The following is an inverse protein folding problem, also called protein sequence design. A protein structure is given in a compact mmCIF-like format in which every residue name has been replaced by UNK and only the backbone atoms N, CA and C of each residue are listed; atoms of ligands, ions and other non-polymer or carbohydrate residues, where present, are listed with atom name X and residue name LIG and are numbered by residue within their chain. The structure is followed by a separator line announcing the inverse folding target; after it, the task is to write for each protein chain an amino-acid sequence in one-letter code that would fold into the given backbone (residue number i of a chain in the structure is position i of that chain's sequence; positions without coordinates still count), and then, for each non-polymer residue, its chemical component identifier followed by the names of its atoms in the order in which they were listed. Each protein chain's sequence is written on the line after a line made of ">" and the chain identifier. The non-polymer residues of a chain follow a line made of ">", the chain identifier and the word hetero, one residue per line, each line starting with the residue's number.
data_IF_536829096080
#
_entry.id   IF_536829096080
#
_cell.length_a   1.000
_cell.length_b   1.000
_cell.length_c   1.000
_cell.angle_alpha   90.00
_cell.angle_beta   90.00
_cell.angle_gamma   90.00
#
_symmetry.space_group_name_H-M   'P 1'
#
loop_
_entity.id
_entity.type
_entity.pdbx_description
1 polymer ?
#
# COMPACT_ATOMS: atom_id res chain seq x y z
N UNK A 1 16.52 23.74 -36.41
CA UNK A 1 15.84 22.85 -36.68
C UNK A 1 15.88 21.96 -36.35
N UNK A 2 17.34 21.35 -36.07
CA UNK A 2 17.98 20.45 -35.53
C UNK A 2 18.26 20.45 -34.32
N UNK A 3 18.49 21.78 -33.27
CA UNK A 3 18.31 21.87 -31.95
C UNK A 3 17.31 21.86 -31.42
N UNK A 4 16.16 22.38 -31.98
CA UNK A 4 14.82 21.88 -31.84
C UNK A 4 14.57 20.39 -31.44
N UNK A 5 14.83 19.42 -32.27
CA UNK A 5 14.54 18.32 -31.98
C UNK A 5 15.78 17.39 -31.13
N UNK A 6 16.88 18.19 -31.00
CA UNK A 6 17.96 17.42 -29.49
C UNK A 6 16.93 18.02 -28.51
N UNK A 7 16.78 19.34 -28.30
CA UNK A 7 16.07 19.73 -27.33
C UNK A 7 14.89 18.63 -26.82
N UNK A 8 13.86 18.28 -27.67
CA UNK A 8 12.90 17.67 -27.67
C UNK A 8 13.43 16.04 -27.00
N UNK A 9 14.10 15.64 -27.56
CA UNK A 9 14.63 14.12 -27.50
C UNK A 9 15.39 13.79 -25.56
N UNK A 10 15.79 15.45 -25.27
CA UNK A 10 16.52 15.08 -24.17
C UNK A 10 15.62 15.37 -23.26
N UNK A 11 14.40 16.22 -23.25
CA UNK A 11 13.16 16.28 -22.06
C UNK A 11 12.41 15.17 -22.40
N UNK A 12 12.09 14.52 -23.26
CA UNK A 12 11.42 13.32 -23.35
C UNK A 12 12.14 12.22 -22.52
N UNK A 13 13.52 12.21 -22.73
CA UNK A 13 14.18 11.41 -21.75
C UNK A 13 14.45 11.46 -20.34
N UNK A 14 14.52 13.14 -20.00
CA UNK A 14 14.10 13.16 -18.53
C UNK A 14 13.01 12.90 -18.18
N UNK A 15 11.68 13.23 -18.90
CA UNK A 15 10.30 12.75 -18.39
C UNK A 15 10.22 11.35 -18.24
N UNK A 16 10.50 10.21 -19.05
CA UNK A 16 10.89 8.89 -18.99
C UNK A 16 11.42 8.69 -17.72
N UNK A 17 12.71 9.24 -17.51
CA UNK A 17 13.55 9.29 -16.11
C UNK A 17 12.54 9.67 -14.85
N UNK A 18 11.99 10.40 -15.00
CA UNK A 18 10.79 10.96 -13.63
C UNK A 18 9.77 10.16 -13.49
N UNK A 19 8.99 9.60 -14.40
CA UNK A 19 8.33 8.54 -14.57
C UNK A 19 8.65 7.22 -14.09
N UNK A 20 9.77 6.77 -14.40
CA UNK A 20 10.22 5.42 -13.76
C UNK A 20 10.57 5.76 -12.26
N UNK A 21 11.47 6.73 -11.80
CA UNK A 21 11.74 7.71 -10.43
C UNK A 21 10.56 7.44 -9.53
N UNK A 22 9.85 7.91 -10.06
CA UNK A 22 7.92 7.90 -9.32
C UNK A 22 7.28 6.38 -8.74
N UNK A 23 7.81 5.75 -10.13
CA UNK A 23 7.24 4.14 -10.30
C UNK A 23 8.21 3.27 -9.00
N UNK A 24 9.14 3.72 -8.71
CA UNK A 24 10.48 3.09 -8.07
C UNK A 24 9.88 3.60 -6.72
N UNK A 25 9.48 5.09 -6.44
CA UNK A 25 9.28 5.65 -4.65
C UNK A 25 7.83 4.95 -4.18
N UNK A 26 6.75 4.84 -5.28
CA UNK A 26 5.64 4.09 -4.85
C UNK A 26 5.88 2.72 -4.62
N UNK A 27 6.84 1.82 -5.49
CA UNK A 27 6.99 0.96 -4.86
C UNK A 27 7.92 1.02 -3.46
N UNK A 28 8.63 1.39 -3.45
CA UNK A 28 9.22 1.50 -2.20
C UNK A 28 7.95 1.82 -0.66
N UNK A 29 7.33 2.82 -0.91
CA UNK A 29 6.08 2.64 0.02
C UNK A 29 5.00 1.84 0.50
N UNK A 30 4.94 0.50 -0.63
CA UNK A 30 4.37 -0.66 -0.69
C UNK A 30 5.20 -1.66 0.31
N UNK A 31 6.85 -1.67 -0.19
CA UNK A 31 7.48 -2.76 0.52
C UNK A 31 7.91 -2.09 1.66
N UNK A 32 8.38 -0.72 2.33
CA UNK A 32 7.86 -0.68 3.83
C UNK A 32 6.86 -1.00 4.48
N UNK A 33 5.65 -0.86 4.36
CA UNK A 33 4.41 -1.61 4.68
C UNK A 33 4.30 -2.73 4.51
N UNK A 34 4.97 -3.37 3.60
CA UNK A 34 4.82 -4.94 4.02
C UNK A 34 6.13 -5.60 4.38
N UNK A 35 7.45 -4.45 4.69
CA UNK A 35 8.10 -4.56 6.04
C UNK A 35 8.04 -4.94 7.26
N UNK A 36 6.77 -3.60 7.54
CA UNK A 36 6.42 -3.42 9.09
C UNK A 36 5.85 -4.91 9.18
N UNK A 37 4.51 -4.90 8.22
CA UNK A 37 3.58 -6.29 8.56
C UNK A 37 4.25 -7.41 8.73
N UNK A 38 5.36 -7.65 7.95
CA UNK A 38 6.20 -9.01 8.33
C UNK A 38 7.21 -8.81 9.34
N UNK A 39 7.28 -7.95 9.67
CA UNK A 39 8.06 -7.87 10.64
C UNK A 39 7.62 -7.95 12.62
N UNK A 40 6.33 -7.71 12.30
CA UNK A 40 4.94 -7.63 13.00
C UNK A 40 4.89 -9.10 14.14
N UNK A 41 4.75 -10.00 12.66
CA UNK A 41 4.51 -11.72 12.77
C UNK A 41 6.07 -12.23 12.57
N UNK A 42 7.01 -12.28 12.22
CA UNK A 42 8.27 -12.43 12.63
C UNK A 42 8.57 -12.53 14.20
N UNK A 43 7.96 -11.22 15.33
CA UNK A 43 8.58 -10.45 16.35
C UNK A 43 7.12 -11.35 17.41
N UNK A 44 6.59 -11.81 16.80
CA UNK A 44 4.91 -12.70 17.57
C UNK A 44 5.35 -14.08 17.55
N UNK A 45 5.60 -14.46 16.35
CA UNK A 45 5.57 -15.84 15.81
C UNK A 45 5.95 -17.08 16.55
N UNK A 46 7.25 -16.61 17.49
CA UNK A 46 8.13 -17.72 19.14
C UNK A 46 6.89 -17.34 19.91
N UNK A 47 5.75 -16.62 19.97
CA UNK A 47 5.68 -16.40 21.76
C UNK A 47 3.93 -17.49 21.47
N UNK A 48 4.14 -18.02 22.48
CA UNK A 48 2.98 -18.74 23.02
C UNK A 48 1.75 -17.95 23.06
N UNK A 49 1.59 -16.81 23.72
CA UNK A 49 0.85 -15.93 23.98
C UNK A 49 1.17 -14.19 23.59
N UNK A 50 0.62 -13.31 22.75
CA UNK A 50 1.04 -11.89 22.62
C UNK A 50 0.16 -11.16 23.49
N UNK A 51 1.30 -10.76 24.33
CA UNK A 51 0.93 -9.56 24.94
C UNK A 51 0.34 -8.05 24.22
N UNK A 52 -1.05 -7.88 24.54
CA UNK A 52 -1.90 -6.91 24.14
C UNK A 52 -1.00 -5.58 23.89
N UNK A 53 0.32 -5.29 25.27
CA UNK A 53 1.07 -4.51 25.41
C UNK A 53 2.23 -3.90 23.96
N UNK A 54 2.59 -5.08 23.69
CA UNK A 54 3.49 -5.69 22.69
C UNK A 54 3.16 -5.07 20.99
N UNK A 55 1.86 -5.97 20.93
CA UNK A 55 0.86 -5.24 19.98
C UNK A 55 0.74 -3.66 19.97
N UNK A 56 0.13 -3.19 21.05
CA UNK A 56 -0.02 -1.61 20.43
C UNK A 56 1.51 -1.26 20.19
N UNK A 57 2.50 -1.17 21.69
CA UNK A 57 3.37 -0.60 21.14
C UNK A 57 4.18 -0.75 19.57
N UNK A 58 4.17 -2.32 19.01
CA UNK A 58 4.83 -2.42 18.08
C UNK A 58 3.90 -1.44 17.00
N UNK A 59 2.87 -1.56 16.92
CA UNK A 59 1.39 -0.49 16.08
C UNK A 59 2.42 1.16 16.01
N UNK A 60 1.82 1.20 17.05
CA UNK A 60 2.50 2.96 17.30
C UNK A 60 3.90 2.87 16.49
N UNK A 61 4.85 2.23 17.07
CA UNK A 61 5.96 2.29 16.54
C UNK A 61 6.64 2.30 14.93
N UNK A 62 5.98 1.40 14.82
CA UNK A 62 5.46 0.53 13.21
C UNK A 62 4.90 2.06 12.24
N UNK A 63 3.81 2.70 13.16
CA UNK A 63 3.16 3.52 12.20
C UNK A 63 3.93 5.14 12.20
N UNK A 64 4.93 4.91 13.23
CA UNK A 64 5.70 6.57 13.61
C UNK A 64 6.98 6.27 12.45
N UNK A 65 7.41 4.68 12.25
CA UNK A 65 8.38 4.89 10.99
C UNK A 65 8.02 4.84 9.81
N UNK A 66 6.72 4.11 9.67
CA UNK A 66 6.15 4.39 8.27
C UNK A 66 6.15 5.62 8.18
N UNK A 67 5.19 6.32 8.40
CA UNK A 67 5.25 7.67 8.55
C UNK A 67 6.76 8.83 8.09
N UNK A 68 7.88 8.32 9.17
CA UNK A 68 9.28 8.64 8.60
C UNK A 68 9.17 8.65 7.55
N UNK A 69 9.37 7.24 7.24
CA UNK A 69 10.14 6.69 5.32
C UNK A 69 9.27 7.67 4.42
N UNK A 70 7.60 7.44 4.39
CA UNK A 70 6.96 7.86 3.85
C UNK A 70 7.27 9.49 3.29
N UNK A 71 7.60 10.45 4.70
CA UNK A 71 7.97 11.91 4.68
C UNK A 71 9.19 11.98 3.96
N UNK A 72 10.27 10.93 4.21
CA UNK A 72 11.80 11.07 3.06
C UNK A 72 11.50 10.57 1.46
N UNK A 73 10.42 9.76 1.14
CA UNK A 73 10.01 9.62 -0.36
C UNK A 73 9.55 10.64 -0.64
N UNK A 74 8.49 10.94 0.11
CA UNK A 74 7.68 12.21 -0.13
C UNK A 74 9.08 13.56 -0.59
N UNK A 75 10.01 14.09 0.51
CA UNK A 75 10.38 15.23 -0.01
C UNK A 75 11.26 14.65 -0.95
N UNK A 76 11.68 13.57 -1.44
CA UNK A 76 12.42 13.18 -2.30
C UNK A 76 11.36 13.58 -3.88
N UNK A 77 10.50 12.88 -3.77
CA UNK A 77 9.69 12.84 -5.04
C UNK A 77 8.89 14.17 -5.47
N UNK A 78 8.63 15.18 -4.39
CA UNK A 78 8.83 16.59 -4.60
C UNK A 78 9.90 17.08 -5.05
N UNK A 79 11.29 16.89 -4.50
CA UNK A 79 11.85 17.78 -5.25
C UNK A 79 12.28 17.49 -6.52
N UNK A 80 12.53 16.11 -6.81
CA UNK A 80 12.66 15.73 -8.20
C UNK A 80 10.89 16.55 -9.45
N UNK A 81 10.24 16.85 -8.95
CA UNK A 81 8.47 17.59 -9.68
C UNK A 81 9.36 19.12 -9.66
N UNK A 82 9.77 19.30 -8.71
CA UNK A 82 10.21 20.77 -9.04
C UNK A 82 11.33 20.83 -9.70
N UNK A 83 12.39 20.34 -10.06
CA UNK A 83 13.60 19.88 -10.58
C UNK A 83 13.30 19.90 -12.16
N UNK A 84 11.79 19.52 -12.33
CA UNK A 84 11.21 19.31 -13.69
C UNK A 84 10.48 20.47 -13.71
N UNK A 85 10.17 21.32 -12.72
CA UNK A 85 8.40 22.02 -13.70
C UNK A 85 7.86 22.06 -13.77
N UNK A 86 7.41 20.74 -12.79
CA UNK A 86 5.95 19.95 -12.59
C UNK A 86 5.54 20.93 -11.28
N UNK A 87 4.54 21.34 -11.53
CA UNK A 87 3.69 21.12 -9.97
C UNK A 87 2.89 20.20 -9.17
N UNK A 88 3.23 19.82 -8.38
CA UNK A 88 3.27 18.74 -7.60
C UNK A 88 1.83 18.77 -7.09
N UNK A 89 0.31 18.39 -7.98
CA UNK A 89 -1.02 18.59 -8.38
C UNK A 89 -1.12 17.65 -6.33
N UNK A 90 -0.59 17.76 -5.65
CA UNK A 90 -1.03 17.55 -3.78
C UNK A 90 -1.89 18.50 -3.10
N UNK A 91 -3.02 18.98 -3.67
CA UNK A 91 -4.00 19.54 -2.84
C UNK A 91 -3.98 18.80 -1.43
N UNK A 92 -4.52 19.75 0.03
CA UNK A 92 -5.11 19.21 0.84
C UNK A 92 -5.64 18.10 0.78
N UNK A 93 -6.66 17.89 0.15
CA UNK A 93 -7.78 17.59 -0.17
C UNK A 93 -7.50 15.63 -1.32
N UNK A 94 -6.20 15.97 -1.41
CA UNK A 94 -5.84 14.31 -2.03
C UNK A 94 -5.36 13.79 -0.71
N UNK A 95 -4.29 14.51 0.12
CA UNK A 95 -3.56 14.18 1.40
C UNK A 95 -4.85 13.45 2.47
N UNK A 96 -5.82 13.92 2.18
CA UNK A 96 -7.15 13.78 3.13
C UNK A 96 -8.21 12.17 2.55
N UNK A 97 -7.99 12.55 1.38
CA UNK A 97 -9.13 11.45 0.61
C UNK A 97 -8.45 9.72 1.07
N UNK A 98 -6.83 9.49 0.82
CA UNK A 98 -6.06 8.80 1.24
C UNK A 98 -5.87 8.74 2.52
N UNK A 99 -5.67 9.72 3.67
CA UNK A 99 -5.91 9.35 5.47
C UNK A 99 -7.37 8.69 5.54
N UNK A 100 -8.73 9.69 5.03
CA UNK A 100 -9.97 8.89 4.70
C UNK A 100 -10.21 7.31 4.45
N UNK A 101 -9.57 6.90 3.34
CA UNK A 101 -9.56 5.64 2.64
C UNK A 101 -8.99 4.72 3.34
N UNK A 102 -7.72 5.18 5.08
CA UNK A 102 -7.07 4.17 5.48
C UNK A 102 -8.12 4.06 7.28
N UNK A 103 -8.49 5.62 7.18
CA UNK A 103 -9.62 5.26 8.76
C UNK A 103 -10.50 4.79 8.28
N UNK A 104 -11.80 4.83 7.61
CA UNK A 104 -12.79 3.82 6.77
C UNK A 104 -12.46 2.73 6.76
N UNK A 105 -11.01 2.41 6.50
CA UNK A 105 -10.68 0.50 6.11
C UNK A 105 -10.81 0.25 7.75
N UNK A 106 -10.06 1.15 8.32
CA UNK A 106 -9.55 0.25 9.89
C UNK A 106 -11.24 0.22 10.26
N UNK A 107 -12.17 1.48 10.84
CA UNK A 107 -13.81 0.91 10.97
C UNK A 107 -13.79 -0.22 10.11
N UNK A 108 -13.88 -0.59 9.39
CA UNK A 108 -14.82 -1.56 8.43
C UNK A 108 -14.13 -3.11 8.81
N UNK A 109 -12.54 -3.02 8.72
CA UNK A 109 -11.92 -4.27 8.84
C UNK A 109 -12.16 -4.52 10.26
N UNK A 110 -11.33 -3.35 10.96
CA UNK A 110 -11.24 -3.97 12.74
C UNK A 110 -12.40 -4.11 13.29
N UNK A 111 -13.46 -3.35 12.95
CA UNK A 111 -14.20 -3.03 14.14
C UNK A 111 -15.62 -3.46 13.38
N UNK A 112 -16.79 -3.46 11.68
CA UNK A 112 -17.53 -3.65 11.59
C UNK A 112 -17.33 -5.02 11.59
N UNK A 113 -17.00 -5.37 10.36
CA UNK A 113 -16.92 -6.94 10.03
C UNK A 113 -16.62 -8.04 11.34
N UNK A 114 -15.30 -7.65 12.06
CA UNK A 114 -15.56 -8.82 12.86
C UNK A 114 -16.58 -8.81 13.99
N UNK A 115 -17.47 -7.89 14.13
CA UNK A 115 -18.38 -7.96 15.08
C UNK A 115 -19.73 -8.65 14.63
N UNK A 116 -19.65 -7.72 13.25
CA UNK A 116 -21.06 -8.84 12.57
C UNK A 116 -20.83 -10.32 11.87
N UNK A 117 -19.26 -10.87 11.76
CA UNK A 117 -18.98 -12.21 11.98
C UNK A 117 -18.73 -13.05 12.55
N UNK A 118 -18.95 -12.47 13.56
CA UNK A 118 -18.50 -13.08 15.57
C UNK A 118 -19.49 -14.11 16.37
N UNK A 119 -20.85 -14.17 15.17
CA UNK A 119 -21.54 -14.81 15.76
C UNK A 119 -22.10 -15.77 14.84
N UNK A 120 -21.42 -15.90 13.68
CA UNK A 120 -21.55 -17.09 12.71
C UNK A 120 -20.08 -17.83 12.38
N UNK A 121 -19.10 -17.31 12.76
CA UNK A 121 -17.72 -17.67 12.55
C UNK A 121 -16.65 -17.36 13.67
N UNK A 122 -15.87 -18.51 14.06
CA UNK A 122 -15.05 -18.56 15.09
C UNK A 122 -13.75 -16.94 15.28
N UNK A 123 -13.43 -16.59 16.42
CA UNK A 123 -12.76 -15.27 16.24
C UNK A 123 -11.89 -15.12 15.41
N UNK A 124 -10.70 -16.27 14.63
CA UNK A 124 -9.49 -16.27 13.98
C UNK A 124 -10.12 -15.93 12.38
N UNK A 125 -11.22 -16.82 11.93
CA UNK A 125 -11.95 -16.33 11.00
C UNK A 125 -12.34 -14.74 10.70
N UNK A 126 -13.09 -14.54 11.79
CA UNK A 126 -13.78 -13.13 11.79
C UNK A 126 -12.60 -12.01 11.61
N UNK A 127 -11.45 -12.10 12.21
CA UNK A 127 -10.21 -11.18 12.34
C UNK A 127 -9.76 -11.18 11.23
N UNK A 128 -9.31 -12.88 10.39
CA UNK A 128 -8.98 -12.83 9.49
C UNK A 128 -9.48 -12.34 7.87
N UNK A 129 -10.76 -12.45 8.03
CA UNK A 129 -11.70 -11.81 7.11
C UNK A 129 -11.86 -10.34 7.14
N UNK A 130 -11.82 -9.76 8.84
CA UNK A 130 -11.60 -8.24 8.72
C UNK A 130 -10.39 -7.15 8.27
N UNK A 131 -9.14 -7.87 8.75
CA UNK A 131 -7.95 -7.95 8.09
C UNK A 131 -8.07 -7.97 6.82
N UNK A 132 -8.03 -8.80 5.73
CA UNK A 132 -8.56 -8.89 4.14
C UNK A 132 -9.06 -7.55 4.17
N UNK A 133 -10.31 -7.41 4.67
CA UNK A 133 -11.33 -6.32 3.96
C UNK A 133 -10.91 -4.67 4.22
N UNK A 134 -9.86 -4.78 5.38
CA UNK A 134 -9.22 -3.65 5.62
C UNK A 134 -8.35 -3.07 4.93
N UNK A 135 -7.39 -4.22 4.52
CA UNK A 135 -6.56 -3.68 3.63
C UNK A 135 -6.96 -3.51 2.16
N UNK A 136 -8.08 -4.94 1.62
CA UNK A 136 -8.36 -4.57 0.44
C UNK A 136 -9.40 -2.98 0.10
N UNK A 137 -10.41 -2.58 1.36
CA UNK A 137 -10.48 -0.99 1.12
C UNK A 137 -9.79 -0.06 1.41
N UNK A 138 -8.80 -0.30 1.89
CA UNK A 138 -7.85 1.05 2.53
C UNK A 138 -7.30 1.17 1.31
N UNK A 139 -6.32 0.10 0.76
CA UNK A 139 -5.62 0.12 -0.86
C UNK A 139 -6.39 1.10 -1.94
N UNK A 140 -7.68 0.21 -2.30
CA UNK A 140 -8.79 0.55 -2.84
C UNK A 140 -8.98 2.28 -3.19
N UNK A 141 -9.68 2.60 -1.82
CA UNK A 141 -9.70 3.98 -1.51
C UNK A 141 -8.24 5.13 -2.23
N UNK A 142 -7.44 4.25 -1.57
CA UNK A 142 -6.13 4.94 -1.73
C UNK A 142 -5.90 5.11 -3.58
N UNK A 143 -6.80 3.75 -4.18
CA UNK A 143 -6.12 3.67 -5.63
C UNK A 143 -7.04 4.61 -6.40
N UNK A 144 -8.24 5.15 -5.63
CA UNK A 144 -9.58 5.94 -6.24
C UNK A 144 -8.95 7.31 -6.21
N UNK A 145 -8.54 7.38 -4.96
CA UNK A 145 -7.61 8.89 -4.66
C UNK A 145 -7.21 9.34 -5.97
N UNK A 146 -6.43 8.43 -6.10
CA UNK A 146 -4.85 8.72 -6.91
C UNK A 146 -5.44 8.58 -8.80
N UNK A 147 -6.81 7.92 -9.04
CA UNK A 147 -7.30 7.91 -10.26
C UNK A 147 -8.33 9.71 -10.00
N UNK A 148 -8.78 10.05 -9.15
CA UNK A 148 -9.44 10.70 -8.86
C UNK A 148 -8.90 12.41 -9.04
N UNK A 149 -7.75 12.12 -8.23
CA UNK A 149 -6.98 13.65 -8.08
C UNK A 149 -5.94 13.97 -8.80
N UNK A 150 -5.25 12.69 -9.51
CA UNK A 150 -3.72 13.07 -9.97
C UNK A 150 -4.40 12.52 -11.56
N UNK A 151 -5.55 11.74 -11.54
CA UNK A 151 -5.95 11.62 -13.33
C UNK A 151 -4.96 10.54 -13.45
N UNK A 152 -4.37 9.97 -12.77
CA UNK A 152 -3.05 9.01 -13.44
C UNK A 152 -3.84 7.46 -12.76
N UNK A 153 -3.64 6.63 -13.61
CA UNK A 153 -4.26 5.06 -13.24
C UNK A 153 -3.45 4.18 -12.75
N UNK A 154 -2.94 3.92 -11.43
CA UNK A 154 -1.97 3.05 -11.14
C UNK A 154 -2.70 1.96 -11.07
N UNK A 155 -2.37 1.38 -12.55
CA UNK A 155 -2.62 -0.09 -12.26
C UNK A 155 -1.82 -1.28 -11.83
N UNK A 156 -0.87 -0.74 -11.21
CA UNK A 156 0.53 -1.31 -10.46
C UNK A 156 0.21 -2.24 -9.02
N UNK A 157 -1.08 -0.90 -8.35
CA UNK A 157 -1.73 -1.01 -6.99
C UNK A 157 -2.83 -2.20 -6.79
N UNK A 158 -3.12 -2.67 -8.39
CA UNK A 158 -4.63 -3.57 -8.64
C UNK A 158 -3.79 -4.94 -7.61
N UNK A 159 -2.91 -5.57 -7.28
CA UNK A 159 -2.59 -7.13 -6.52
C UNK A 159 -2.95 -6.65 -5.42
N UNK A 160 -2.69 -5.74 -4.95
CA UNK A 160 -2.78 -4.66 -3.74
C UNK A 160 -3.88 -5.04 -3.08
N UNK A 161 -5.03 -4.26 -3.58
CA UNK A 161 -6.23 -4.99 -3.24
C UNK A 161 -7.25 -5.77 -3.52
N UNK A 162 -6.89 -6.04 -4.77
CA UNK A 162 -7.66 -7.17 -5.19
C UNK A 162 -7.40 -8.89 -5.06
N UNK A 163 -6.53 -8.95 -5.01
CA UNK A 163 -6.16 -10.36 -4.38
C UNK A 163 -6.43 -10.23 -2.59
N UNK A 164 -6.00 -9.77 -1.93
CA UNK A 164 -7.14 -9.76 -0.52
C UNK A 164 -8.69 -9.93 -0.51
N UNK A 165 -8.61 -8.67 -1.60
CA UNK A 165 -10.57 -9.34 -1.40
C UNK A 165 -11.16 -10.47 -2.17
N UNK A 166 -10.34 -10.96 -3.06
CA UNK A 166 -10.74 -12.61 -4.00
C UNK A 166 -10.25 -13.32 -2.60
N UNK A 167 -9.57 -13.46 -1.37
CA UNK A 167 -9.04 -14.42 -0.55
C UNK A 167 -10.17 -14.11 0.34
N UNK A 168 -11.39 -13.37 0.54
CA UNK A 168 -12.24 -13.55 1.59
C UNK A 168 -12.57 -14.66 1.91
N UNK A 169 -13.59 -14.95 0.89
CA UNK A 169 -14.45 -16.51 0.87
C UNK A 169 -13.81 -17.30 1.14
N UNK A 170 -11.86 -17.53 1.15
CA UNK A 170 -11.24 -18.78 1.42
C UNK A 170 -11.06 -18.58 2.77
N UNK A 171 -11.13 -17.92 3.33
CA UNK A 171 -10.86 -17.71 5.09
C UNK A 171 -11.25 -19.04 6.02
N UNK A 172 -12.66 -19.38 5.73
CA UNK A 172 -13.25 -20.13 6.24
C UNK A 172 -12.98 -21.35 6.42
N UNK A 173 -12.29 -21.69 5.32
CA UNK A 173 -11.78 -22.88 4.41
C UNK A 173 -10.25 -23.28 5.22
N UNK A 174 -9.49 -22.23 6.03
CA UNK A 174 -8.61 -22.21 6.47
C UNK A 174 -8.39 -21.56 8.20
N UNK A 175 -9.73 -22.23 8.77
CA UNK A 175 -9.64 -21.76 10.37
C UNK A 175 -8.62 -20.85 11.14
N UNK A 176 -8.27 -22.67 10.93
CA UNK A 176 -6.91 -22.81 12.23
C UNK A 176 -5.61 -21.86 11.90
N UNK A 177 -5.68 -21.03 11.05
CA UNK A 177 -4.79 -20.54 10.71
C UNK A 177 -5.03 -19.11 10.13
N UNK A 178 -6.27 -18.92 10.11
CA UNK A 178 -6.94 -18.05 9.19
C UNK A 178 -6.23 -16.36 9.03
N UNK A 179 -5.54 -16.04 10.21
CA UNK A 179 -4.91 -14.80 10.42
C UNK A 179 -3.35 -15.23 9.58
N UNK A 180 -2.97 -16.05 9.56
CA UNK A 180 -1.96 -16.42 9.38
C UNK A 180 -1.78 -16.29 8.19
N UNK A 181 -2.94 -17.10 7.93
CA UNK A 181 -3.02 -16.86 6.04
C UNK A 181 -3.24 -15.61 5.23
N UNK A 182 -4.69 -14.96 5.92
CA UNK A 182 -5.13 -13.37 5.81
C UNK A 182 -3.23 -12.47 5.51
N UNK A 183 -2.33 -12.69 6.37
CA UNK A 183 -1.33 -12.12 5.93
C UNK A 183 -0.12 -12.61 5.59
N UNK A 184 0.17 -13.70 4.64
CA UNK A 184 0.50 -14.05 3.81
C UNK A 184 0.26 -13.57 2.15
N UNK A 185 -1.13 -13.85 2.42
CA UNK A 185 -2.33 -13.38 1.44
C UNK A 185 -1.75 -11.55 0.71
N UNK A 186 -1.67 -10.91 2.03
CA UNK A 186 -1.07 -9.02 1.93
C UNK A 186 0.06 -9.24 1.61
N UNK A 187 0.80 -10.17 2.03
CA UNK A 187 2.33 -9.80 1.78
C UNK A 187 2.34 -10.08 0.38
N UNK A 188 2.10 -11.83 -0.09
CA UNK A 188 2.05 -11.79 -1.25
C UNK A 188 1.39 -10.77 -2.20
N UNK A 189 0.24 -10.45 -2.45
CA UNK A 189 -0.36 -9.23 -3.13
C UNK A 189 0.95 -7.90 -3.04
N UNK A 190 1.54 -7.44 -1.95
CA UNK A 190 1.96 -6.19 -1.83
C UNK A 190 3.19 -6.95 -2.34
N UNK A 191 3.78 -7.99 -2.64
CA UNK A 191 5.41 -8.64 -3.42
C UNK A 191 4.82 -8.39 -4.85
N UNK A 192 3.36 -8.58 -5.10
CA UNK A 192 3.48 -8.45 -6.48
C UNK A 192 3.23 -6.93 -7.11
N UNK A 193 2.34 -5.98 -5.83
CA UNK A 193 2.58 -4.76 -6.55
C UNK A 193 4.26 -4.07 -7.19
N UNK A 194 4.98 -4.20 -6.10
CA UNK A 194 6.50 -4.14 -5.80
C UNK A 194 6.79 -4.06 -7.52
N UNK A 195 6.47 -5.53 -7.58
CA UNK A 195 7.28 -5.97 -8.73
C UNK A 195 6.39 -5.51 -9.79
N UNK A 196 5.18 -5.02 -9.79
CA UNK A 196 4.48 -4.34 -11.05
C UNK A 196 5.31 -3.08 -11.17
N UNK A 197 5.26 -2.67 -10.09
CA UNK A 197 5.88 -1.16 -10.03
C UNK A 197 7.11 -0.96 -10.64
N UNK A 198 7.88 -1.93 -9.86
CA UNK A 198 9.50 -1.99 -10.83
C UNK A 198 9.72 -1.88 -11.86
N UNK A 199 9.18 -2.88 -12.38
CA UNK A 199 8.76 -3.71 -13.80
C UNK A 199 8.34 -2.15 -14.85
N UNK A 200 7.10 -1.80 -14.39
CA UNK A 200 6.41 -0.33 -15.35
C UNK A 200 7.64 0.63 -15.01
N UNK A 201 8.67 0.68 -14.30
CA UNK A 201 9.63 1.42 -14.05
C UNK A 201 10.72 1.33 -15.32
N UNK A 202 11.28 -0.16 -15.54
CA UNK A 202 12.33 0.11 -15.84
C UNK A 202 11.49 -0.62 -17.43
N UNK A 203 10.59 -0.54 -17.58
CA UNK A 203 9.88 -0.43 -19.16
C UNK A 203 9.83 0.91 -19.42
N UNK A 204 9.46 1.67 -18.43
CA UNK A 204 9.70 3.52 -19.16
C UNK A 204 10.95 3.65 -19.73
N UNK A 205 12.26 3.13 -19.14
CA UNK A 205 13.32 3.66 -19.60
C UNK A 205 14.08 2.87 -20.20
N UNK A 206 13.60 2.14 -21.25
CA UNK A 206 14.02 0.52 -22.38
C UNK A 206 12.62 1.07 -23.61
#
# INVERSE_FOLDING_TARGET
>A
MEEVKNLKNVLERIEEKLIAAEKIYAAMHFQVWAVIMAGYYITIGPLKAVPWQLTITYWVLASAAFTYFTRIIWKRLVKLHLSAGRKIMGGSAFGWAMVLSWISGTILGWFIVPRHLSGTFEPWVALGIGYLTFISWSVFGMFLSIWHFEKSLEKEMIPAFLIPALIIPLIPRVADVAIIYAGFAVAFAFGLTVLAYIYSAFRTLG
#
